data_IF_834744806480
#
_entry.id   IF_834744806480
#
_cell.length_a   1.000
_cell.length_b   1.000
_cell.length_c   1.000
_cell.angle_alpha   90.00
_cell.angle_beta   90.00
_cell.angle_gamma   90.00
#
_symmetry.space_group_name_H-M   'P 1'
#
loop_
_entity.id
_entity.type
_entity.pdbx_description
1 polymer ?
#
# COMPACT_ATOMS: atom_id res chain seq x y z
N UNK A 1 14.74 17.61 4.80
CA UNK A 1 14.29 16.80 3.45
C UNK A 1 13.25 16.68 3.91
N UNK A 2 12.48 16.37 2.30
CA UNK A 2 11.06 16.07 2.36
C UNK A 2 11.32 14.32 2.58
N UNK A 3 10.02 13.98 3.62
CA UNK A 3 10.16 12.50 4.08
C UNK A 3 9.25 11.75 2.64
N UNK A 4 9.57 10.41 2.03
CA UNK A 4 8.66 10.29 1.28
C UNK A 4 8.61 8.56 1.34
N UNK A 5 7.30 8.26 0.85
CA UNK A 5 7.51 6.84 1.15
C UNK A 5 7.34 6.24 -0.07
N UNK A 6 7.71 4.87 -0.46
CA UNK A 6 8.06 4.20 -1.43
C UNK A 6 7.04 2.90 -0.86
N UNK A 7 6.69 1.63 -2.14
CA UNK A 7 6.58 0.06 -1.97
C UNK A 7 7.69 0.18 -3.21
N UNK A 8 8.33 -1.10 -2.58
CA UNK A 8 9.42 -1.83 -2.91
C UNK A 8 9.12 -3.03 -3.35
N UNK A 9 9.27 -3.66 -4.56
CA UNK A 9 9.38 -4.88 -4.94
C UNK A 9 10.47 -5.04 -5.19
N UNK A 10 11.14 -6.30 -4.00
CA UNK A 10 12.40 -6.92 -4.01
C UNK A 10 12.52 -8.54 -4.51
N UNK A 11 13.55 -8.92 -5.14
CA UNK A 11 13.95 -10.39 -5.03
C UNK A 11 14.75 -10.50 -3.78
N UNK A 12 14.16 -11.62 -2.80
CA UNK A 12 14.79 -11.83 -1.68
C UNK A 12 16.66 -12.74 -1.66
N UNK A 13 16.69 -13.01 -2.63
CA UNK A 13 17.98 -13.71 -2.87
C UNK A 13 19.04 -12.72 -3.02
N UNK A 14 18.55 -11.81 -4.04
CA UNK A 14 19.75 -10.82 -4.61
C UNK A 14 19.56 -9.24 -4.14
N UNK A 15 18.70 -9.28 -3.54
CA UNK A 15 18.09 -7.86 -2.75
C UNK A 15 17.94 -6.86 -3.80
N UNK A 16 17.50 -7.70 -5.42
CA UNK A 16 17.62 -6.41 -6.33
C UNK A 16 16.49 -5.76 -6.25
N UNK A 17 16.01 -4.80 -6.25
CA UNK A 17 14.94 -3.95 -6.63
C UNK A 17 14.54 -3.85 -8.05
N UNK A 18 13.28 -4.92 -8.30
CA UNK A 18 12.42 -5.11 -9.36
C UNK A 18 12.12 -4.09 -9.59
N UNK A 19 10.72 -3.39 -8.97
CA UNK A 19 10.11 -2.63 -8.83
C UNK A 19 9.83 -1.52 -7.59
N UNK A 20 9.73 -0.16 -8.07
CA UNK A 20 9.69 0.88 -6.72
C UNK A 20 8.66 1.92 -7.50
N UNK A 21 7.89 2.27 -6.87
CA UNK A 21 6.52 2.90 -6.74
C UNK A 21 6.87 3.86 -5.30
N UNK A 22 6.60 5.40 -5.56
CA UNK A 22 6.40 6.22 -5.05
C UNK A 22 4.77 6.13 -4.34
N UNK A 23 4.43 6.31 -2.92
CA UNK A 23 3.02 6.37 -2.95
C UNK A 23 2.56 7.48 -1.56
N UNK A 24 3.42 8.24 -1.20
CA UNK A 24 3.42 9.36 -0.23
C UNK A 24 4.56 10.33 -0.61
N UNK A 25 4.24 11.74 -0.56
CA UNK A 25 5.71 12.34 -0.49
C UNK A 25 5.31 13.85 0.02
N UNK A 26 6.16 14.73 -0.06
CA UNK A 26 6.06 16.16 0.34
C UNK A 26 5.94 16.32 1.84
N UNK A 27 6.40 15.85 2.89
CA UNK A 27 7.03 15.31 4.21
C UNK A 27 4.45 15.19 5.06
N UNK A 28 4.38 14.34 3.73
CA UNK A 28 3.17 13.63 4.22
C UNK A 28 3.31 12.67 5.27
N UNK A 29 2.49 11.97 6.28
CA UNK A 29 2.72 11.18 6.95
C UNK A 29 1.60 10.34 6.99
N UNK A 30 1.39 8.72 7.10
CA UNK A 30 0.52 8.11 7.68
C UNK A 30 -0.05 8.81 8.79
N UNK A 31 -1.46 8.29 9.63
CA UNK A 31 -1.28 8.40 11.08
C UNK A 31 -0.92 7.01 11.53
N UNK A 32 -0.42 7.35 13.12
CA UNK A 32 0.01 6.56 14.01
C UNK A 32 -1.51 4.79 13.88
N UNK A 33 -2.20 5.21 13.73
CA UNK A 33 -2.96 3.70 13.49
C UNK A 33 -2.62 3.05 12.01
N UNK A 34 -2.54 4.13 10.86
CA UNK A 34 -1.77 3.27 9.94
C UNK A 34 -0.71 2.33 10.47
N UNK A 35 0.51 2.98 10.83
CA UNK A 35 1.65 2.37 11.32
C UNK A 35 1.37 0.97 12.21
N UNK A 36 0.75 1.12 12.96
CA UNK A 36 0.65 0.26 13.93
C UNK A 36 -0.07 -0.99 13.11
N UNK A 37 -0.93 -0.82 12.61
CA UNK A 37 -2.12 -1.88 11.94
C UNK A 37 -1.24 -2.33 11.37
N UNK A 38 -0.56 -1.77 10.10
CA UNK A 38 0.99 -2.63 9.70
C UNK A 38 2.27 -3.08 10.43
N UNK A 39 2.44 -3.14 11.50
CA UNK A 39 3.64 -3.30 12.22
C UNK A 39 4.58 -2.14 12.10
N UNK A 40 4.72 -1.23 11.54
CA UNK A 40 5.76 -0.55 11.31
C UNK A 40 5.92 0.34 12.77
N UNK A 41 7.18 0.35 12.85
CA UNK A 41 7.75 1.39 14.07
C UNK A 41 8.60 2.37 13.51
N UNK A 42 7.74 4.00 13.91
CA UNK A 42 8.23 5.21 14.12
C UNK A 42 9.24 5.69 15.36
N UNK A 43 10.64 5.68 14.65
CA UNK A 43 11.62 5.94 16.20
C UNK A 43 11.55 7.67 16.57
N UNK A 44 11.74 7.61 17.51
CA UNK A 44 11.93 8.89 18.07
C UNK A 44 12.37 9.82 17.36
N UNK A 45 12.79 9.95 16.68
CA UNK A 45 13.71 11.03 15.27
C UNK A 45 12.85 10.98 14.22
N UNK A 46 11.33 10.40 14.50
CA UNK A 46 10.61 10.15 12.90
C UNK A 46 11.13 9.04 12.04
N UNK A 47 11.86 8.76 12.00
CA UNK A 47 12.57 7.52 10.91
C UNK A 47 11.93 6.32 10.82
N UNK A 48 11.78 5.95 9.55
CA UNK A 48 10.78 4.40 9.85
C UNK A 48 11.80 3.40 9.00
N UNK A 49 12.59 2.58 9.51
CA UNK A 49 12.68 1.52 8.75
C UNK A 49 12.41 0.69 7.59
N UNK A 50 12.85 0.20 6.77
CA UNK A 50 12.27 -0.90 6.06
C UNK A 50 11.93 -1.97 6.21
N UNK A 51 10.16 -2.29 6.14
CA UNK A 51 9.93 -2.86 6.84
C UNK A 51 8.64 -3.74 5.45
N UNK A 52 8.74 -5.56 5.93
CA UNK A 52 8.01 -6.15 4.95
C UNK A 52 6.61 -5.83 5.34
N UNK A 53 5.60 -6.16 4.33
CA UNK A 53 4.25 -5.68 4.79
C UNK A 53 3.40 -6.65 3.79
N UNK A 54 2.60 -7.04 4.06
CA UNK A 54 1.43 -7.71 3.52
C UNK A 54 0.73 -6.38 2.35
N UNK A 55 0.37 -6.92 0.85
CA UNK A 55 0.09 -5.70 0.12
C UNK A 55 -1.21 -5.80 0.11
N UNK A 56 -2.25 -6.29 0.53
CA UNK A 56 -3.76 -6.27 0.45
C UNK A 56 -3.29 -5.76 2.00
N UNK A 57 -3.24 -6.21 2.93
CA UNK A 57 -3.19 -5.42 4.79
C UNK A 57 -3.11 -3.96 3.97
N UNK A 58 -2.00 -3.96 3.47
CA UNK A 58 -1.23 -2.30 3.16
C UNK A 58 -2.10 -1.62 2.03
N UNK A 59 -3.60 -2.02 1.23
CA UNK A 59 -4.08 -1.17 0.33
C UNK A 59 -5.59 -0.56 0.93
N UNK A 60 -5.96 -2.01 2.51
CA UNK A 60 -6.57 -1.87 3.71
C UNK A 60 -6.76 -0.78 4.04
N UNK A 61 -5.44 -0.27 4.59
CA UNK A 61 -4.81 0.63 5.55
C UNK A 61 -4.97 1.75 4.81
N UNK A 62 -4.60 1.74 3.54
CA UNK A 62 -4.30 2.77 2.81
C UNK A 62 -5.63 3.31 1.94
N UNK A 63 -7.05 2.71 1.92
CA UNK A 63 -8.07 3.36 1.95
C UNK A 63 -8.74 3.53 3.52
N UNK A 64 -8.49 3.46 4.18
CA UNK A 64 -8.93 3.96 5.48
C UNK A 64 -8.01 5.08 5.71
N UNK A 65 -7.04 5.31 5.50
CA UNK A 65 -6.31 6.67 6.13
C UNK A 65 -6.80 7.71 5.07
N UNK A 66 -6.74 7.05 3.38
CA UNK A 66 -7.48 8.36 2.67
C UNK A 66 -8.91 8.70 3.09
N UNK A 67 -9.58 7.59 3.98
CA UNK A 67 -11.09 8.03 4.10
C UNK A 67 -11.27 9.33 5.24
N UNK A 68 -10.02 9.36 6.45
CA UNK A 68 -9.89 10.29 7.04
C UNK A 68 -8.90 11.55 6.52
N UNK A 69 -8.79 11.38 5.28
CA UNK A 69 -8.10 12.20 4.56
C UNK A 69 -8.68 12.98 3.91
N UNK A 70 -9.99 13.59 3.35
CA UNK A 70 -10.78 13.41 1.73
C UNK A 70 -9.68 14.46 1.21
N UNK A 71 -8.99 15.45 1.36
CA UNK A 71 -7.91 16.30 1.26
C UNK A 71 -6.86 15.88 0.02
N UNK A 72 -6.89 14.40 0.36
CA UNK A 72 -5.61 13.73 -0.24
C UNK A 72 -6.19 12.51 -1.29
N UNK A 73 -7.37 12.42 -1.76
CA UNK A 73 -8.38 11.21 -2.22
C UNK A 73 -8.21 11.71 -3.27
N UNK A 74 -7.87 10.62 -4.58
CA UNK A 74 -8.13 10.86 -6.19
C UNK A 74 -9.53 10.43 -6.32
N UNK A 75 -9.79 10.59 -7.56
CA UNK A 75 -10.96 10.14 -8.42
C UNK A 75 -10.71 9.34 -9.28
N UNK A 76 -11.52 8.46 -9.20
CA UNK A 76 -13.14 8.23 -8.80
C UNK A 76 -13.08 7.47 -7.37
N UNK A 77 -13.74 7.58 -6.33
CA UNK A 77 -13.94 6.95 -5.18
C UNK A 77 -14.40 6.15 -4.94
N UNK A 78 -13.57 5.19 -4.33
CA UNK A 78 -14.73 3.80 -4.11
C UNK A 78 -16.00 3.15 -3.62
N UNK A 79 -16.74 2.68 -4.08
CA UNK A 79 -18.25 2.56 -3.94
C UNK A 79 -18.69 2.50 -2.09
N UNK A 80 -19.12 3.02 -1.79
CA UNK A 80 -19.58 2.96 -0.27
C UNK A 80 -20.37 1.20 0.22
N UNK A 81 -20.95 1.17 -0.78
CA UNK A 81 -21.30 -0.24 -0.81
C UNK A 81 -19.91 -1.29 -0.12
N UNK A 82 -19.04 -1.28 -1.12
CA UNK A 82 -17.56 -2.20 -1.08
C UNK A 82 -17.09 -1.50 0.45
N UNK A 83 -17.36 -0.54 1.06
CA UNK A 83 -16.73 -0.40 2.28
C UNK A 83 -17.72 -0.72 3.51
N UNK A 84 -18.95 -0.23 3.29
CA UNK A 84 -19.95 -1.40 4.51
C UNK A 84 -19.88 -3.36 4.66
N UNK A 85 -18.85 -3.70 3.75
CA UNK A 85 -18.86 -4.96 3.94
C UNK A 85 -18.00 -5.59 5.45
N UNK A 86 -18.88 -6.00 5.99
CA UNK A 86 -18.61 -6.39 7.79
C UNK A 86 -17.79 -7.49 7.57
N UNK A 87 -17.55 -8.29 6.58
CA UNK A 87 -16.51 -9.85 6.59
C UNK A 87 -15.18 -8.86 5.87
N UNK A 88 -14.26 -8.47 6.96
CA UNK A 88 -12.75 -8.13 6.71
C UNK A 88 -11.86 -8.50 6.11
N UNK A 89 -12.33 -10.22 5.34
CA UNK A 89 -11.73 -10.47 4.34
C UNK A 89 -12.14 -10.31 2.86
N UNK A 90 -13.54 -10.12 2.68
CA UNK A 90 -14.17 -9.63 1.74
C UNK A 90 -13.67 -8.32 1.45
N UNK A 91 -13.71 -7.42 2.34
CA UNK A 91 -13.75 -6.09 2.29
C UNK A 91 -12.03 -5.87 1.95
N UNK A 92 -11.27 -6.77 2.34
CA UNK A 92 -10.04 -6.55 1.88
C UNK A 92 -9.63 -6.82 0.61
N UNK A 93 -10.36 -8.02 -0.31
CA UNK A 93 -10.26 -8.30 -1.23
C UNK A 93 -10.76 -7.67 -2.39
N UNK A 94 -11.88 -6.58 -1.62
CA UNK A 94 -12.86 -5.45 -2.84
C UNK A 94 -11.95 -4.60 -3.28
N UNK A 95 -11.22 -4.20 -1.90
CA UNK A 95 -10.49 -3.12 -2.03
C UNK A 95 -9.49 -3.23 -2.43
N UNK A 96 -9.13 -4.26 -2.92
CA UNK A 96 -7.60 -4.97 -3.68
C UNK A 96 -7.88 -4.86 -5.40
N UNK A 97 -9.28 -5.48 -5.52
CA UNK A 97 -10.07 -5.42 -6.56
C UNK A 97 -10.41 -3.61 -7.31
N UNK A 98 -10.52 -3.11 -6.35
CA UNK A 98 -11.26 -1.53 -6.97
C UNK A 98 -9.31 -1.35 -7.34
N UNK A 99 -8.60 -1.73 -6.57
CA UNK A 99 -7.14 -0.50 -7.20
C UNK A 99 -6.48 -1.48 -8.32
N UNK A 100 -6.73 -2.41 -8.89
CA UNK A 100 -6.81 -3.22 -9.65
C UNK A 100 -7.18 -2.96 -11.00
N UNK A 101 -8.92 -2.62 -10.82
CA UNK A 101 -9.87 -2.19 -12.50
C UNK A 101 -9.37 -0.81 -12.55
N UNK A 102 -9.64 0.12 -11.63
CA UNK A 102 -10.77 1.42 -11.90
C UNK A 102 -8.86 2.44 -12.12
N UNK A 103 -8.82 3.10 -13.13
CA UNK A 103 -7.87 4.17 -13.43
C UNK A 103 -8.73 5.17 -13.29
N UNK A 104 -7.77 5.79 -11.78
CA UNK A 104 -8.32 6.95 -10.80
C UNK A 104 -6.95 7.85 -10.67
N UNK A 105 -6.83 8.91 -10.46
CA UNK A 105 -5.80 9.98 -10.08
C UNK A 105 -4.84 9.55 -8.97
N UNK A 106 -4.93 8.29 -8.68
CA UNK A 106 -4.31 7.33 -8.07
C UNK A 106 -3.46 6.65 -8.52
N UNK A 107 -2.84 7.26 -9.65
CA UNK A 107 -2.37 5.96 -11.00
C UNK A 107 -1.16 5.63 -10.38
N UNK A 108 -0.22 5.93 -9.37
CA UNK A 108 0.38 4.98 -8.95
C UNK A 108 0.21 4.00 -8.26
N UNK A 109 -0.62 3.93 -7.34
CA UNK A 109 -1.14 2.56 -6.58
C UNK A 109 -2.04 1.37 -7.84
N UNK A 110 -2.86 1.85 -8.73
CA UNK A 110 -3.02 1.25 -9.80
C UNK A 110 -2.02 0.31 -10.44
N UNK A 111 -1.16 1.51 -10.92
CA UNK A 111 0.10 0.82 -11.89
C UNK A 111 0.88 -0.13 -10.92
N UNK A 112 0.69 0.16 -9.51
CA UNK A 112 1.43 -0.58 -8.76
C UNK A 112 1.13 -1.68 -8.78
N UNK A 113 -0.39 -2.18 -8.29
CA UNK A 113 -1.26 -3.06 -8.53
C UNK A 113 -1.28 -3.94 -9.73
N UNK A 114 -0.71 -3.28 -10.90
CA UNK A 114 -1.13 -4.43 -12.07
C UNK A 114 0.43 -4.79 -12.41
N UNK A 115 0.76 -4.14 -12.09
CA UNK A 115 2.55 -4.18 -12.47
C UNK A 115 2.60 -5.74 -11.18
N UNK A 116 2.18 -5.60 -10.10
CA UNK A 116 2.57 -6.56 -9.06
C UNK A 116 1.84 -7.99 -9.43
N UNK A 117 0.81 -7.90 -9.96
CA UNK A 117 -0.38 -8.98 -10.25
C UNK A 117 -0.77 -9.25 -11.23
N UNK A 118 -0.99 -10.33 -11.96
CA UNK A 118 -0.85 -11.83 -11.09
C UNK A 118 0.44 -12.39 -11.18
N UNK A 119 1.73 -11.43 -11.58
CA UNK A 119 3.10 -11.89 -12.19
C UNK A 119 4.16 -12.41 -10.76
N UNK A 120 4.19 -11.70 -9.55
CA UNK A 120 4.66 -11.36 -8.23
C UNK A 120 4.08 -11.08 -7.12
N UNK A 121 2.31 -10.95 -7.17
CA UNK A 121 1.60 -11.03 -5.93
C UNK A 121 0.16 -12.30 -6.52
N UNK A 122 -0.46 -12.53 -5.02
CA UNK A 122 -1.44 -13.23 -5.06
C UNK A 122 -2.74 -12.65 -4.78
N UNK A 123 -4.10 -12.92 -4.79
CA UNK A 123 -5.18 -12.33 -4.53
C UNK A 123 -5.05 -12.22 -2.89
N UNK A 124 -4.32 -12.56 -2.13
CA UNK A 124 -4.92 -12.44 -0.58
C UNK A 124 -3.14 -11.37 -0.54
N UNK A 125 -2.54 -10.55 -1.30
CA UNK A 125 -1.58 -9.74 -1.12
C UNK A 125 0.10 -10.83 -1.05
N UNK A 126 -0.23 -12.07 -0.77
CA UNK A 126 1.54 -12.75 -0.49
C UNK A 126 1.92 -12.94 -2.12
N UNK A 127 2.84 -12.21 -1.46
CA UNK A 127 4.38 -12.38 -2.77
C UNK A 127 4.82 -13.79 -2.70
N UNK A 128 4.68 -14.38 -3.84
CA UNK A 128 5.37 -15.35 -4.27
C UNK A 128 6.65 -16.10 -3.78
N UNK A 129 7.29 -16.93 -3.77
CA UNK A 129 7.99 -17.60 -2.68
C UNK A 129 9.59 -16.77 -3.20
N UNK A 130 10.23 -16.46 -4.30
CA UNK A 130 11.26 -15.67 -4.57
C UNK A 130 11.00 -13.98 -4.13
N UNK A 131 10.30 -13.05 -3.69
CA UNK A 131 10.27 -11.86 -3.96
C UNK A 131 9.41 -11.53 -2.27
N UNK A 132 9.59 -10.44 -2.20
CA UNK A 132 8.96 -9.70 -0.97
C UNK A 132 8.88 -8.13 -1.46
N UNK A 133 7.95 -7.58 -0.75
CA UNK A 133 7.33 -6.24 -0.65
C UNK A 133 7.98 -5.41 0.58
N UNK A 134 8.51 -4.07 0.38
CA UNK A 134 9.28 -3.41 1.61
C UNK A 134 8.44 -2.31 1.58
N UNK A 135 7.81 -1.88 2.49
CA UNK A 135 7.38 -0.33 2.36
C UNK A 135 8.61 0.58 3.19
N UNK A 136 9.49 1.79 2.54
CA UNK A 136 10.45 2.75 2.79
C UNK A 136 10.25 3.79 2.45
N UNK A 137 10.82 4.32 3.65
CA UNK A 137 10.62 5.62 3.80
C UNK A 137 12.12 6.56 3.84
N UNK A 138 12.43 8.11 2.90
CA UNK A 138 13.37 8.60 2.80
C UNK A 138 13.27 9.95 3.11
#
# INVERSE_FOLDING_TARGET
MSNRHYLRLEDKYTKSIIRECQILGNNDYFDEEFYKNLNINVDKDGVIEPVKINYIDFLYEWDRWLNKYPDKKGLPEMPEYVRKNENIKILKKNVFLHYLIRQSYEQELYEATRGLYPKYIDLKGNTKDRYEMILECY
#
